data_IF_590248268112
#
_entry.id   IF_590248268112
#
_cell.length_a   1.000
_cell.length_b   1.000
_cell.length_c   1.000
_cell.angle_alpha   90.00
_cell.angle_beta   90.00
_cell.angle_gamma   90.00
#
_symmetry.space_group_name_H-M   'P 1'
#
loop_
_entity.id
_entity.type
_entity.pdbx_description
1 polymer ?
#
# COMPACT_ATOMS: atom_id res chain seq x y z
N UNK A 1 35.34 -8.79 -23.52
CA UNK A 1 36.63 -8.95 -23.52
C UNK A 1 36.76 -7.52 -21.95
N UNK A 2 36.67 -7.98 -20.78
CA UNK A 2 36.92 -7.68 -19.71
C UNK A 2 38.43 -6.92 -19.70
N UNK A 3 38.59 -5.97 -19.51
CA UNK A 3 40.31 -5.38 -19.29
C UNK A 3 40.90 -6.45 -18.85
N UNK A 4 42.05 -7.09 -18.53
CA UNK A 4 42.85 -7.81 -17.48
C UNK A 4 43.34 -7.19 -16.72
N UNK A 5 42.89 -6.18 -15.73
CA UNK A 5 43.04 -5.50 -15.06
C UNK A 5 44.68 -5.45 -13.90
N UNK A 6 45.68 -5.18 -14.36
CA UNK A 6 46.77 -4.86 -13.62
C UNK A 6 46.93 -4.73 -12.57
N UNK A 7 46.83 -5.23 -11.59
CA UNK A 7 46.75 -4.76 -10.11
C UNK A 7 48.31 -4.76 -9.89
N UNK A 8 49.31 -4.78 -10.31
CA UNK A 8 50.53 -4.46 -10.08
C UNK A 8 50.76 -3.30 -10.56
N UNK A 9 50.13 -2.44 -11.52
CA UNK A 9 50.25 -1.35 -11.83
C UNK A 9 50.91 -0.51 -10.85
N UNK A 10 51.89 0.20 -11.00
CA UNK A 10 52.73 1.13 -10.36
C UNK A 10 52.20 2.73 -10.50
N UNK A 11 51.60 2.92 -11.31
CA UNK A 11 50.97 4.42 -11.87
C UNK A 11 49.59 3.83 -12.30
N UNK A 12 48.33 4.78 -11.42
CA UNK A 12 46.93 4.84 -11.95
C UNK A 12 46.13 5.51 -11.71
N UNK A 13 46.31 6.10 -13.21
CA UNK A 13 44.78 7.39 -13.13
C UNK A 13 43.60 6.92 -12.80
N UNK A 14 43.36 7.63 -11.62
CA UNK A 14 42.00 7.84 -11.59
C UNK A 14 41.37 9.56 -12.14
N UNK A 15 40.11 8.80 -13.00
CA UNK A 15 39.41 9.90 -13.47
C UNK A 15 38.59 10.89 -12.79
N UNK A 16 38.27 11.75 -12.96
CA UNK A 16 36.71 12.33 -12.31
C UNK A 16 35.69 11.06 -12.08
N UNK A 17 35.03 11.23 -11.05
CA UNK A 17 34.00 10.39 -10.50
C UNK A 17 34.58 9.31 -10.82
N UNK A 18 35.15 8.66 -10.58
CA UNK A 18 36.42 6.95 -10.34
C UNK A 18 36.51 7.16 -8.77
N UNK A 19 36.61 5.90 -8.19
CA UNK A 19 37.50 5.53 -7.32
C UNK A 19 38.05 4.18 -7.21
N UNK A 20 39.18 4.29 -6.33
CA UNK A 20 39.92 2.57 -5.94
C UNK A 20 39.82 2.51 -4.72
N UNK A 21 40.50 1.54 -4.06
CA UNK A 21 40.73 1.02 -3.33
C UNK A 21 41.83 0.29 -2.67
N UNK A 22 42.69 0.96 -1.65
CA UNK A 22 44.52 0.91 -1.45
C UNK A 22 44.36 0.00 -0.18
N UNK A 23 44.79 -1.05 -0.10
CA UNK A 23 45.50 -1.53 1.21
C UNK A 23 46.72 -1.26 1.55
N UNK A 24 46.74 -0.27 2.83
CA UNK A 24 48.58 -0.04 3.19
C UNK A 24 48.84 -1.41 4.31
N UNK A 25 49.97 -2.33 3.80
CA UNK A 25 50.33 -3.61 4.62
C UNK A 25 50.67 -3.38 5.54
N UNK A 26 51.52 -2.02 6.19
CA UNK A 26 52.18 -1.86 7.13
C UNK A 26 51.13 -1.53 8.07
N UNK A 27 49.79 -0.68 7.60
CA UNK A 27 48.33 -0.92 8.81
C UNK A 27 47.65 -1.50 8.68
N UNK A 28 47.72 -2.43 7.66
CA UNK A 28 46.49 -3.53 6.91
C UNK A 28 45.09 -2.56 6.86
N UNK A 29 45.23 -1.41 6.89
CA UNK A 29 44.34 -0.66 6.38
C UNK A 29 43.37 -0.26 4.64
N UNK A 30 42.57 -0.59 4.41
CA UNK A 30 42.19 -0.46 2.89
C UNK A 30 41.55 0.99 3.21
N UNK A 31 41.95 1.55 2.57
CA UNK A 31 41.60 3.43 2.16
C UNK A 31 40.78 3.64 0.88
N UNK A 32 39.90 4.66 0.37
CA UNK A 32 39.34 5.01 -0.64
C UNK A 32 40.17 5.82 -0.88
N UNK A 33 40.15 6.44 -2.46
CA UNK A 33 40.63 7.26 -2.89
C UNK A 33 39.89 7.63 -4.39
N UNK A 34 39.64 8.85 -3.97
CA UNK A 34 38.69 9.48 -5.31
C UNK A 34 39.29 10.18 -6.66
N UNK A 35 38.87 9.96 -7.56
CA UNK A 35 39.42 11.33 -8.32
C UNK A 35 39.05 12.61 -8.33
N UNK A 36 39.35 13.55 -9.37
CA UNK A 36 40.64 13.44 -10.12
C UNK A 36 42.69 13.22 -9.31
N UNK A 37 42.68 12.23 -9.48
CA UNK A 37 44.30 11.93 -9.03
C UNK A 37 45.13 11.01 -9.51
N UNK A 38 46.24 11.27 -10.06
CA UNK A 38 46.94 9.85 -10.41
C UNK A 38 47.52 9.50 -9.42
N UNK A 39 47.28 8.22 -8.71
CA UNK A 39 47.25 7.70 -7.75
C UNK A 39 48.94 7.08 -8.32
N UNK A 40 49.92 7.21 -7.16
CA UNK A 40 51.47 6.72 -7.31
C UNK A 40 51.15 5.91 -6.36
N UNK A 41 51.63 4.33 -6.36
CA UNK A 41 51.45 3.17 -5.02
C UNK A 41 53.01 3.38 -5.02
N UNK A 42 53.28 3.27 -3.26
CA UNK A 42 54.32 2.82 -2.90
C UNK A 42 54.70 1.73 -2.02
N UNK A 43 55.78 1.36 -2.20
CA UNK A 43 56.28 -0.34 -2.06
C UNK A 43 55.14 -1.03 -0.94
N UNK A 44 54.16 -0.65 0.10
CA UNK A 44 53.98 -0.84 1.17
C UNK A 44 52.32 -0.79 0.78
N UNK A 45 51.90 -0.78 -0.29
CA UNK A 45 50.64 -0.08 -0.47
C UNK A 45 50.29 -1.32 -1.90
N UNK A 46 48.82 -2.19 -1.90
CA UNK A 46 48.53 -2.62 -2.54
C UNK A 46 46.61 -2.04 -2.99
N UNK A 47 46.84 -2.06 -4.68
CA UNK A 47 45.39 -1.92 -4.88
C UNK A 47 44.72 -2.78 -5.30
N UNK A 48 43.65 -2.95 -4.19
CA UNK A 48 42.62 -4.06 -3.98
C UNK A 48 41.68 -3.50 -5.10
N UNK A 49 41.21 -2.72 -5.66
CA UNK A 49 40.23 -2.21 -6.47
C UNK A 49 40.88 -1.24 -7.64
N UNK A 50 40.58 -1.34 -9.09
CA UNK A 50 41.17 -0.40 -10.28
C UNK A 50 40.04 0.08 -9.90
N UNK A 51 40.31 1.33 -10.59
CA UNK A 51 39.01 2.76 -10.94
C UNK A 51 38.18 2.09 -11.35
N UNK A 52 37.24 2.47 -10.58
CA UNK A 52 35.50 1.96 -10.78
C UNK A 52 34.41 2.96 -10.93
N UNK A 53 33.73 3.28 -11.59
CA UNK A 53 32.72 4.29 -11.73
C UNK A 53 32.05 4.58 -10.62
N UNK A 54 31.98 5.51 -9.98
CA UNK A 54 30.98 6.00 -8.28
C UNK A 54 29.61 6.08 -9.24
N UNK A 55 28.36 5.58 -7.87
CA UNK A 55 27.39 5.62 -8.31
C UNK A 55 26.53 6.35 -8.31
N UNK A 56 25.82 6.93 -9.70
CA UNK A 56 25.14 7.78 -9.80
C UNK A 56 23.82 7.49 -9.49
N UNK A 57 22.98 8.22 -8.62
CA UNK A 57 21.26 8.08 -8.26
C UNK A 57 20.53 9.31 -8.95
N UNK A 58 19.73 9.39 -9.75
CA UNK A 58 18.72 10.04 -10.28
C UNK A 58 17.82 10.55 -9.15
N UNK A 59 16.93 12.09 -9.24
CA UNK A 59 16.00 12.58 -8.46
C UNK A 59 14.64 10.96 -8.27
N UNK A 60 14.62 10.56 -9.64
CA UNK A 60 13.72 8.66 -9.40
C UNK A 60 14.01 7.80 -9.32
N UNK A 61 15.12 7.73 -8.66
CA UNK A 61 15.95 6.48 -8.80
C UNK A 61 16.59 6.26 -7.00
N UNK A 62 16.47 5.15 -6.81
CA UNK A 62 17.56 4.43 -5.20
C UNK A 62 17.81 3.32 -5.28
N UNK A 63 18.88 3.23 -4.68
CA UNK A 63 19.77 1.94 -4.89
C UNK A 63 19.62 1.43 -2.99
N UNK A 64 20.45 0.27 -3.08
CA UNK A 64 20.21 -0.39 -1.71
C UNK A 64 21.06 -0.64 -1.16
N UNK A 65 22.29 -0.20 -0.27
CA UNK A 65 23.89 -0.64 0.37
C UNK A 65 23.97 -1.73 1.18
N UNK A 66 25.03 -2.51 1.01
CA UNK A 66 24.35 -3.54 2.18
C UNK A 66 26.05 -3.10 3.05
N UNK A 67 25.33 -3.11 4.52
CA UNK A 67 26.93 -3.04 5.35
C UNK A 67 27.63 -1.26 5.41
N UNK A 68 26.72 -0.14 5.39
CA UNK A 68 26.52 0.60 5.00
C UNK A 68 27.81 1.41 5.91
N UNK A 69 28.75 2.81 5.91
CA UNK A 69 29.84 3.46 6.79
C UNK A 69 28.72 3.88 7.55
N UNK A 70 29.39 4.12 8.80
CA UNK A 70 28.78 4.93 10.05
C UNK A 70 28.89 6.20 9.93
N UNK A 71 28.12 7.42 10.12
CA UNK A 71 28.17 8.63 10.03
C UNK A 71 27.79 9.05 10.85
N UNK A 72 28.44 10.29 11.62
CA UNK A 72 28.49 11.25 12.76
C UNK A 72 27.19 12.20 12.55
N UNK A 73 26.93 12.64 13.76
CA UNK A 73 25.13 13.61 13.78
C UNK A 73 25.70 14.42 12.93
N UNK A 74 27.21 15.23 12.22
CA UNK A 74 27.59 15.95 11.05
C UNK A 74 27.31 15.45 9.79
N UNK A 75 27.22 13.67 10.08
CA UNK A 75 26.89 13.21 8.49
C UNK A 75 28.40 13.27 7.99
N UNK A 76 29.34 12.90 8.61
CA UNK A 76 30.97 13.00 8.54
C UNK A 76 31.25 11.21 8.67
N UNK A 77 32.06 10.83 8.18
CA UNK A 77 32.09 9.24 8.22
C UNK A 77 33.21 8.94 9.66
N UNK A 78 32.86 8.06 10.32
CA UNK A 78 33.26 8.01 11.44
C UNK A 78 34.32 6.71 11.10
N UNK A 79 35.76 7.46 11.34
CA UNK A 79 37.03 6.10 11.03
C UNK A 79 37.83 6.18 12.07
N UNK A 80 37.69 4.62 12.38
CA UNK A 80 38.72 4.60 13.76
C UNK A 80 40.18 4.06 13.39
N UNK A 81 41.06 4.49 13.18
CA UNK A 81 42.51 4.46 12.80
C UNK A 81 42.81 4.65 11.21
N UNK A 82 41.85 5.34 10.61
CA UNK A 82 41.97 5.78 9.05
C UNK A 82 41.14 4.81 8.70
N UNK A 83 40.54 3.44 9.08
CA UNK A 83 39.51 2.61 8.71
C UNK A 83 38.17 3.21 8.56
N UNK A 84 37.08 3.17 7.66
CA UNK A 84 35.74 3.67 7.79
C UNK A 84 35.24 2.76 8.42
N UNK A 85 34.69 2.87 9.49
CA UNK A 85 33.66 1.86 10.17
C UNK A 85 32.41 1.64 9.58
N UNK A 86 32.47 0.28 9.11
CA UNK A 86 30.55 0.10 8.70
C UNK A 86 29.66 -1.04 9.73
N UNK A 87 28.90 -0.43 9.31
CA UNK A 87 27.52 -0.89 10.21
C UNK A 87 26.77 -2.78 9.50
N UNK A 88 27.62 -3.41 9.66
CA UNK A 88 27.73 -4.90 9.59
C UNK A 88 26.06 -5.20 9.54
N UNK A 89 25.88 -5.86 8.26
CA UNK A 89 24.08 -6.60 8.46
C UNK A 89 23.30 -5.51 8.03
N UNK A 90 23.35 -4.74 8.08
CA UNK A 90 22.39 -3.22 8.29
C UNK A 90 22.62 -2.88 6.23
N UNK A 91 21.29 -2.23 6.07
CA UNK A 91 21.05 -1.57 4.88
C UNK A 91 20.84 -0.14 4.50
N UNK A 92 21.47 0.52 3.78
CA UNK A 92 21.19 2.21 3.89
C UNK A 92 20.86 2.16 2.39
N UNK A 93 20.01 2.72 2.16
CA UNK A 93 18.87 3.56 0.98
C UNK A 93 19.55 4.52 0.34
N UNK A 94 20.34 4.73 -0.26
CA UNK A 94 20.53 5.84 -0.53
C UNK A 94 19.81 6.33 -2.21
N UNK A 95 18.79 7.59 -2.49
CA UNK A 95 18.56 8.44 -2.99
C UNK A 95 19.12 8.95 -3.92
N UNK A 96 18.82 10.60 -4.77
CA UNK A 96 19.41 11.69 -5.59
C UNK A 96 20.39 12.22 -4.48
N UNK A 97 21.48 12.26 -4.90
CA UNK A 97 22.87 13.08 -4.47
C UNK A 97 24.00 13.18 -5.36
N UNK A 98 25.01 13.68 -4.79
CA UNK A 98 26.11 13.99 -5.99
C UNK A 98 26.68 12.68 -5.72
N UNK A 99 27.70 11.92 -6.98
CA UNK A 99 27.64 10.69 -7.09
C UNK A 99 29.13 10.43 -6.35
N UNK A 100 28.94 9.39 -5.60
CA UNK A 100 29.49 8.62 -4.53
C UNK A 100 30.15 7.35 -4.90
N UNK A 101 31.54 7.25 -4.15
CA UNK A 101 32.06 5.59 -3.86
C UNK A 101 31.33 4.89 -3.15
N UNK A 102 31.84 3.28 -3.13
CA UNK A 102 31.64 2.29 -2.27
C UNK A 102 32.91 3.01 -1.25
N UNK A 103 33.04 2.31 -0.32
CA UNK A 103 33.74 2.56 0.60
C UNK A 103 34.35 1.09 0.95
N UNK A 104 35.93 0.68 1.45
CA UNK A 104 35.88 -0.87 1.79
C UNK A 104 34.69 -1.53 2.42
N UNK A 105 34.63 -2.65 1.39
CA UNK A 105 33.42 -3.13 2.72
C UNK A 105 31.68 -3.15 2.24
N UNK A 106 31.75 -1.42 1.96
CA UNK A 106 30.20 -1.97 1.32
C UNK A 106 30.09 -2.57 0.26
N UNK A 107 29.02 -3.25 -0.51
CA UNK A 107 28.68 -3.81 -1.05
C UNK A 107 26.95 -3.43 -2.07
N UNK A 108 26.77 -3.41 -3.08
CA UNK A 108 25.28 -2.87 -3.69
C UNK A 108 24.52 -3.86 -3.65
N UNK A 109 23.48 -3.81 -2.82
CA UNK A 109 22.14 -4.94 -2.49
C UNK A 109 21.47 -4.51 -3.50
N UNK A 110 20.89 -3.72 -3.97
CA UNK A 110 20.22 -3.48 -4.84
C UNK A 110 20.44 -2.34 -5.95
N UNK A 111 20.93 -2.54 -7.00
CA UNK A 111 21.09 -1.76 -8.09
C UNK A 111 20.59 -0.36 -8.22
N UNK A 112 21.39 0.44 -9.26
CA UNK A 112 20.50 1.57 -9.22
C UNK A 112 19.17 1.53 -9.80
N UNK A 113 18.23 1.91 -9.12
CA UNK A 113 16.67 1.07 -9.45
C UNK A 113 15.46 2.56 -9.34
N UNK A 114 14.56 2.41 -10.14
CA UNK A 114 13.44 3.76 -10.32
C UNK A 114 12.77 3.20 -9.22
N UNK A 115 12.14 4.50 -8.57
CA UNK A 115 10.96 4.78 -7.70
C UNK A 115 9.92 4.16 -7.86
N UNK A 116 9.01 3.67 -6.98
CA UNK A 116 7.85 3.36 -7.48
C UNK A 116 6.74 4.63 -7.30
N UNK A 117 6.53 4.88 -8.55
CA UNK A 117 5.77 6.17 -9.08
C UNK A 117 4.49 5.16 -9.06
N UNK A 118 3.40 6.27 -8.49
CA UNK A 118 1.59 5.35 -8.36
C UNK A 118 1.13 6.34 -8.89
N UNK A 119 -0.01 6.67 -9.39
CA UNK A 119 -1.16 7.13 -9.38
C UNK A 119 -1.97 7.72 -8.63
N UNK A 120 -3.04 8.11 -8.77
CA UNK A 120 -4.40 8.16 -7.66
C UNK A 120 -5.39 7.54 -7.65
N UNK A 121 -5.32 5.97 -8.43
CA UNK A 121 -6.01 4.84 -8.45
C UNK A 121 -5.03 3.82 -7.97
N UNK A 122 -3.91 4.07 -7.51
CA UNK A 122 -2.80 2.92 -7.11
C UNK A 122 -2.65 3.17 -5.75
N UNK A 123 -2.04 1.85 -5.18
CA UNK A 123 -1.62 2.16 -3.88
C UNK A 123 -0.78 1.06 -3.38
N UNK A 124 0.28 1.09 -2.69
CA UNK A 124 1.21 0.11 -2.37
C UNK A 124 0.78 -0.17 -0.56
N UNK A 125 0.46 -1.60 -0.69
CA UNK A 125 0.31 -2.29 0.75
C UNK A 125 1.87 -2.81 1.64
N UNK A 126 2.01 -2.23 2.00
CA UNK A 126 3.35 -1.59 2.97
C UNK A 126 2.86 -3.00 4.28
N UNK A 127 3.96 -3.34 4.63
CA UNK A 127 4.30 -4.25 5.98
C UNK A 127 5.35 -3.21 6.67
N UNK A 128 4.85 -3.20 8.57
CA UNK A 128 6.16 -3.24 8.81
C UNK A 128 6.94 -4.39 9.82
N UNK A 129 8.64 -4.80 9.17
CA UNK A 129 9.26 -5.79 9.41
C UNK A 129 9.78 -6.21 11.00
N UNK A 130 10.19 -4.22 11.30
CA UNK A 130 10.53 -4.12 12.77
C UNK A 130 9.62 -3.00 12.85
N UNK A 131 9.51 -2.48 14.19
CA UNK A 131 8.70 -1.88 14.97
C UNK A 131 9.74 -0.16 14.79
N UNK A 132 9.07 1.02 14.29
CA UNK A 132 9.41 2.24 14.32
C UNK A 132 8.65 3.48 14.31
N UNK A 133 9.36 4.77 14.41
CA UNK A 133 8.57 5.41 14.02
C UNK A 133 8.71 6.24 12.92
N UNK A 134 7.26 6.32 11.93
CA UNK A 134 6.70 7.18 10.60
C UNK A 134 7.38 8.17 11.11
N UNK A 135 6.73 8.70 9.28
CA UNK A 135 7.40 10.32 9.67
C UNK A 135 6.24 11.34 9.98
N UNK A 136 5.08 10.15 9.53
CA UNK A 136 3.63 10.91 10.29
C UNK A 136 3.87 11.44 11.69
N UNK A 137 5.11 10.74 12.25
CA UNK A 137 5.27 10.55 13.53
C UNK A 137 4.07 9.16 14.98
N UNK A 138 3.77 8.59 13.50
CA UNK A 138 2.79 6.94 13.94
C UNK A 138 4.43 6.02 14.13
N UNK A 139 4.04 5.42 15.65
CA UNK A 139 4.61 4.69 16.10
C UNK A 139 4.47 3.34 15.17
N UNK A 140 4.64 2.60 14.82
CA UNK A 140 4.34 1.27 13.81
C UNK A 140 4.95 0.35 14.41
N UNK A 141 4.00 -1.21 14.70
CA UNK A 141 4.21 -2.22 15.27
C UNK A 141 5.14 -3.58 14.28
N UNK A 142 6.10 -4.14 14.33
CA UNK A 142 6.61 -5.20 13.38
C UNK A 142 5.12 -6.05 13.40
N UNK A 143 4.49 -6.17 12.06
CA UNK A 143 3.37 -6.83 11.06
C UNK A 143 2.50 -5.50 10.78
N UNK A 144 2.77 -4.32 11.26
CA UNK A 144 1.41 -3.46 10.86
C UNK A 144 1.53 -3.84 9.79
N UNK A 145 0.33 -3.17 8.96
CA UNK A 145 0.04 -3.14 7.80
C UNK A 145 -0.95 -1.55 7.58
N UNK A 146 -0.22 -1.09 6.05
CA UNK A 146 -1.04 0.09 5.96
C UNK A 146 -0.50 0.18 4.23
N UNK A 147 -1.56 1.27 3.68
CA UNK A 147 -1.26 1.45 2.21
C UNK A 147 -0.37 2.75 2.01
N UNK A 148 0.02 2.59 1.13
CA UNK A 148 0.73 3.99 0.62
C UNK A 148 -0.44 4.42 -0.65
N UNK A 149 -0.95 5.42 -0.40
CA UNK A 149 -1.89 6.01 -1.61
C UNK A 149 -1.14 7.25 -2.22
N UNK A 150 -1.22 6.64 -3.20
CA UNK A 150 -1.48 7.89 -4.51
C UNK A 150 -1.75 9.02 -4.76
N UNK A 151 -1.64 10.00 -5.27
CA UNK A 151 -0.23 10.20 -6.04
C UNK A 151 0.64 10.72 -5.26
N UNK A 152 1.91 9.68 -5.73
CA UNK A 152 3.17 10.31 -5.58
C UNK A 152 4.42 8.49 -5.65
N UNK A 153 5.76 9.27 -5.67
CA UNK A 153 6.71 8.15 -5.28
C UNK A 153 6.87 7.42 -4.30
N UNK A 154 6.89 5.93 -3.62
CA UNK A 154 7.29 5.90 -2.84
C UNK A 154 8.42 5.68 -2.58
N UNK A 155 8.64 6.26 -1.74
CA UNK A 155 10.82 5.65 -1.00
C UNK A 155 10.97 4.93 0.16
N UNK A 156 11.53 3.59 -0.71
CA UNK A 156 11.91 2.42 0.41
C UNK A 156 12.33 2.79 1.32
N UNK A 157 12.11 2.35 2.84
CA UNK A 157 13.13 2.59 3.85
C UNK A 157 13.35 0.74 4.45
N UNK A 158 14.19 0.72 5.29
CA UNK A 158 14.54 -0.72 5.58
C UNK A 158 13.65 -1.63 6.66
N UNK A 159 13.12 -1.01 7.67
CA UNK A 159 11.74 -1.23 8.33
C UNK A 159 10.37 -1.48 7.82
N UNK A 160 10.50 -1.65 6.32
CA UNK A 160 9.54 -1.66 5.76
C UNK A 160 9.40 -2.37 4.57
N UNK A 161 8.75 -3.51 4.47
CA UNK A 161 8.15 -4.35 3.43
C UNK A 161 7.02 -3.90 1.77
N UNK A 162 7.50 -3.71 0.84
CA UNK A 162 6.46 -3.95 0.08
C UNK A 162 5.59 -5.15 -0.26
N UNK A 163 4.12 -5.33 0.26
CA UNK A 163 3.56 -6.50 0.12
C UNK A 163 2.78 -7.53 -1.23
N UNK A 164 2.19 -5.89 -1.72
CA UNK A 164 1.70 -5.90 -3.02
C UNK A 164 1.37 -4.48 -3.48
N UNK A 165 1.18 -4.19 -4.97
CA UNK A 165 0.37 -3.39 -5.76
C UNK A 165 -1.11 -3.27 -5.59
N UNK A 166 -1.77 -2.60 -5.03
CA UNK A 166 -3.46 -2.36 -5.34
C UNK A 166 -3.70 -1.21 -6.53
N UNK A 167 -4.81 -1.45 -7.11
CA UNK A 167 -5.92 -0.47 -7.63
C UNK A 167 -6.72 -0.44 -7.03
N UNK A 168 -7.51 0.69 -7.34
CA UNK A 168 -8.54 1.09 -6.77
C UNK A 168 -9.74 0.36 -7.58
N UNK A 169 -10.87 -0.26 -6.62
CA UNK A 169 -11.84 -1.13 -7.18
C UNK A 169 -12.85 0.34 -7.95
N UNK A 170 -13.26 -0.10 -8.67
CA UNK A 170 -14.76 0.88 -9.62
C UNK A 170 -15.88 0.57 -8.75
N UNK A 171 -16.84 1.17 -8.55
CA UNK A 171 -17.92 1.69 -7.62
C UNK A 171 -18.85 1.76 -8.94
N UNK A 172 -19.53 0.85 -10.03
CA UNK A 172 -20.51 1.57 -10.89
C UNK A 172 -21.80 2.15 -10.21
N UNK A 173 -22.30 3.00 -10.90
CA UNK A 173 -23.82 3.41 -10.28
C UNK A 173 -25.15 1.87 -10.59
N UNK A 174 -25.54 2.31 -9.63
CA UNK A 174 -26.45 0.83 -9.16
C UNK A 174 -25.71 -0.09 -8.94
N UNK A 175 -24.56 -0.22 -8.25
CA UNK A 175 -24.07 -1.67 -7.28
C UNK A 175 -23.00 -0.83 -6.23
N UNK A 176 -23.05 -1.43 -5.60
CA UNK A 176 -22.23 -1.89 -4.64
C UNK A 176 -21.11 -2.70 -4.12
N UNK A 177 -20.24 -2.69 -3.62
CA UNK A 177 -18.95 -3.21 -2.93
C UNK A 177 -18.96 -4.10 -1.34
N UNK A 178 -19.35 -5.33 -1.17
CA UNK A 178 -19.75 -5.91 -0.25
C UNK A 178 -18.00 -6.14 0.53
N UNK A 179 -17.83 -4.99 1.23
CA UNK A 179 -16.61 -5.06 2.16
C UNK A 179 -16.71 -6.05 3.37
N UNK A 180 -15.63 -6.89 3.63
CA UNK A 180 -15.57 -7.40 4.86
C UNK A 180 -14.05 -7.53 5.37
N UNK A 181 -14.28 -7.21 7.09
CA UNK A 181 -12.83 -6.66 7.26
C UNK A 181 -12.35 -8.25 8.08
N UNK A 182 -11.00 -8.07 7.36
CA UNK A 182 -9.99 -9.52 7.91
C UNK A 182 -9.78 -9.20 9.35
N UNK A 183 -9.20 -8.64 9.93
CA UNK A 183 -9.01 -7.85 11.26
C UNK A 183 -9.73 -6.78 11.69
N UNK A 184 -9.35 -6.69 13.46
CA UNK A 184 -9.86 -6.03 14.07
C UNK A 184 -8.95 -4.20 13.72
N UNK A 185 -9.80 -3.38 13.46
CA UNK A 185 -9.08 -2.32 13.10
C UNK A 185 -10.20 -0.92 12.94
N UNK A 186 -10.09 0.27 13.05
CA UNK A 186 -10.56 1.66 13.09
C UNK A 186 -10.33 2.07 11.94
N UNK A 187 -11.56 2.24 10.60
CA UNK A 187 -11.99 3.12 9.66
C UNK A 187 -11.80 4.10 9.10
N UNK A 188 -11.42 4.47 8.20
CA UNK A 188 -10.68 5.99 7.91
C UNK A 188 -12.19 6.70 8.32
N UNK A 189 -13.25 6.76 8.97
CA UNK A 189 -14.02 7.47 9.68
C UNK A 189 -14.40 7.22 11.11
N UNK A 190 -13.24 6.55 11.64
CA UNK A 190 -13.08 6.70 13.00
C UNK A 190 -14.13 5.43 13.42
N UNK A 191 -15.09 4.60 12.96
CA UNK A 191 -15.67 3.69 13.44
C UNK A 191 -15.04 1.99 13.43
N UNK A 192 -14.75 1.24 14.60
CA UNK A 192 -14.23 0.42 14.80
C UNK A 192 -15.04 -0.51 14.28
N UNK A 193 -14.31 -1.50 13.29
CA UNK A 193 -14.36 -2.83 12.40
C UNK A 193 -14.34 -4.21 13.21
N UNK A 194 -14.97 -5.03 13.54
CA UNK A 194 -14.75 -6.02 14.29
C UNK A 194 -14.17 -7.23 13.01
N UNK A 195 -13.11 -7.88 13.09
CA UNK A 195 -12.92 -9.19 11.90
C UNK A 195 -13.89 -10.19 11.36
N UNK A 196 -14.28 -10.19 10.39
CA UNK A 196 -15.77 -10.75 9.91
C UNK A 196 -16.92 -9.40 9.91
N UNK A 197 -16.54 -8.59 10.51
CA UNK A 197 -17.97 -7.46 10.16
C UNK A 197 -17.98 -7.03 8.86
N UNK A 198 -19.18 -7.21 8.32
CA UNK A 198 -19.56 -6.93 6.62
C UNK A 198 -20.29 -5.85 6.55
N UNK A 199 -20.07 -4.67 5.54
CA UNK A 199 -20.83 -3.10 4.95
C UNK A 199 -20.66 -3.06 3.64
N UNK A 200 -21.56 -2.17 3.14
CA UNK A 200 -21.38 -1.96 1.44
C UNK A 200 -20.91 -0.62 1.67
N UNK A 201 -20.55 -0.27 -0.05
CA UNK A 201 -20.17 1.10 -0.26
C UNK A 201 -20.72 1.06 -1.48
N UNK A 202 -21.66 2.09 -1.50
CA UNK A 202 -22.38 2.21 -2.33
C UNK A 202 -21.84 3.70 -2.94
N UNK A 203 -20.94 4.34 -2.62
CA UNK A 203 -20.71 5.68 -3.41
C UNK A 203 -19.59 5.88 -4.52
N UNK A 204 -20.33 5.96 -6.05
CA UNK A 204 -20.20 5.71 -6.98
C UNK A 204 -18.42 6.44 -7.41
N UNK A 205 -17.79 5.67 -7.93
CA UNK A 205 -16.39 6.06 -8.41
C UNK A 205 -15.01 5.06 -7.70
N UNK A 206 -14.05 5.67 -7.91
CA UNK A 206 -12.55 4.96 -7.30
C UNK A 206 -12.78 4.23 -5.78
N UNK A 207 -13.12 3.18 -5.20
CA UNK A 207 -12.68 3.05 -3.92
C UNK A 207 -11.11 2.05 -3.61
N UNK A 208 -10.65 2.28 -2.69
CA UNK A 208 -8.87 1.85 -2.48
C UNK A 208 -9.91 1.17 -0.57
N UNK A 209 -9.33 0.00 -1.66
CA UNK A 209 -9.74 -0.97 -0.38
C UNK A 209 -8.44 -0.86 0.75
N UNK A 210 -8.79 -0.61 2.24
CA UNK A 210 -7.70 -0.66 3.39
C UNK A 210 -7.08 -1.75 3.57
N UNK A 211 -6.06 -1.66 4.37
CA UNK A 211 -5.21 -2.44 4.61
C UNK A 211 -5.62 -4.17 4.53
N UNK A 212 -6.92 -3.86 5.56
CA UNK A 212 -7.26 -4.70 6.51
C UNK A 212 -8.53 -5.03 5.83
N UNK A 213 -8.92 -4.55 4.83
CA UNK A 213 -10.40 -4.77 4.36
C UNK A 213 -10.33 -5.88 3.18
N UNK A 214 -11.37 -6.88 2.71
CA UNK A 214 -11.37 -7.84 1.61
C UNK A 214 -12.76 -7.60 0.64
N UNK A 215 -12.27 -7.47 -0.39
CA UNK A 215 -13.97 -6.94 -1.36
C UNK A 215 -14.19 -8.23 -1.55
N UNK A 216 -15.63 -8.91 -0.86
CA UNK A 216 -16.01 -10.41 -0.91
C UNK A 216 -16.89 -10.33 -2.11
N UNK A 217 -18.05 -9.63 -2.89
CA UNK A 217 -18.06 -9.45 -3.81
C UNK A 217 -18.83 -8.13 -4.25
N UNK A 218 -19.45 -7.99 -5.97
CA UNK A 218 -20.13 -6.84 -5.78
C UNK A 218 -21.66 -7.26 -6.46
N UNK A 219 -22.50 -6.41 -5.56
CA UNK A 219 -23.76 -6.02 -5.36
C UNK A 219 -24.72 -5.23 -6.17
N UNK A 220 -25.36 -6.02 -7.42
CA UNK A 220 -26.19 -4.91 -8.36
C UNK A 220 -27.52 -5.12 -7.30
N UNK A 221 -28.10 -3.18 -7.83
CA UNK A 221 -29.25 -2.96 -7.44
C UNK A 221 -30.31 -3.84 -7.99
N UNK A 222 -31.28 -4.04 -7.54
CA UNK A 222 -32.34 -4.74 -8.28
C UNK A 222 -33.65 -3.21 -8.52
N UNK A 223 -33.63 -3.60 -10.15
CA UNK A 223 -34.42 -2.77 -10.46
C UNK A 223 -35.94 -2.86 -9.82
N UNK A 224 -36.62 -1.62 -9.39
CA UNK A 224 -38.34 -1.85 -9.16
C UNK A 224 -38.62 -1.39 -10.52
N UNK A 225 -40.47 -1.58 -10.92
CA UNK A 225 -41.36 -0.72 -11.49
C UNK A 225 -42.35 -1.38 -11.09
N UNK A 226 -43.70 -0.87 -11.85
CA UNK A 226 -44.71 -0.97 -11.08
C UNK A 226 -45.26 -2.41 -11.16
N UNK A 227 -44.40 -3.77 -12.26
CA UNK A 227 -44.54 -5.26 -11.98
C UNK A 227 -43.58 -5.58 -10.76
N UNK A 228 -42.38 -5.05 -10.62
CA UNK A 228 -41.31 -5.84 -9.58
C UNK A 228 -41.70 -4.88 -8.64
N UNK A 229 -41.90 -5.31 -6.98
CA UNK A 229 -41.65 -5.43 -5.56
C UNK A 229 -40.44 -6.44 -5.19
N UNK A 230 -39.82 -5.93 -4.11
CA UNK A 230 -38.78 -6.30 -3.43
C UNK A 230 -39.44 -7.17 -2.03
N UNK A 231 -39.72 -8.28 -1.84
CA UNK A 231 -39.40 -8.54 -0.71
C UNK A 231 -38.41 -8.93 0.18
N UNK A 232 -38.21 -8.10 1.16
CA UNK A 232 -37.00 -8.52 2.06
C UNK A 232 -37.27 -9.00 3.50
N UNK A 233 -35.98 -8.78 4.08
CA UNK A 233 -36.67 -9.91 5.45
C UNK A 233 -35.62 -9.22 5.96
N UNK A 234 -35.22 -8.63 7.75
CA UNK A 234 -34.63 -8.61 7.80
C UNK A 234 -33.88 -9.19 9.02
N UNK A 235 -32.52 -9.49 8.74
CA UNK A 235 -31.52 -10.69 9.09
C UNK A 235 -31.10 -9.97 10.84
N UNK A 236 -31.31 -8.51 10.73
CA UNK A 236 -30.77 -8.12 12.25
C UNK A 236 -31.67 -7.15 12.37
N UNK A 237 -31.69 -6.24 13.44
CA UNK A 237 -32.40 -5.11 14.15
C UNK A 237 -31.37 -3.82 13.63
N UNK A 238 -31.82 -3.43 12.48
CA UNK A 238 -31.67 -1.99 12.30
C UNK A 238 -32.75 -0.60 11.67
N UNK A 239 -31.58 0.39 10.84
CA UNK A 239 -32.30 1.01 10.67
C UNK A 239 -32.15 1.13 9.10
N UNK A 240 -33.13 0.73 8.02
CA UNK A 240 -33.34 0.91 7.23
C UNK A 240 -32.53 1.99 5.88
N UNK A 241 -32.69 1.96 4.76
CA UNK A 241 -31.81 3.15 4.03
C UNK A 241 -32.97 4.19 3.76
N UNK A 242 -34.55 4.45 4.30
CA UNK A 242 -35.64 4.62 4.38
C UNK A 242 -36.06 5.41 5.40
N UNK A 243 -34.82 4.88 6.82
CA UNK A 243 -34.84 5.87 7.88
C UNK A 243 -35.92 4.90 8.50
N UNK A 244 -36.28 3.54 8.09
CA UNK A 244 -37.81 2.93 9.09
C UNK A 244 -36.48 2.03 9.90
N UNK A 245 -37.03 1.69 11.18
CA UNK A 245 -36.09 0.61 12.46
C UNK A 245 -36.98 -0.53 12.05
N UNK A 246 -36.54 -1.13 11.44
CA UNK A 246 -37.07 -3.16 11.42
C UNK A 246 -36.44 -3.68 12.33
N UNK A 247 -37.03 -3.88 12.82
CA UNK A 247 -36.67 -5.62 13.91
C UNK A 247 -36.25 -6.76 12.97
N UNK A 248 -35.61 -7.93 13.68
CA UNK A 248 -34.95 -9.04 13.47
C UNK A 248 -36.44 -9.74 12.79
N UNK A 249 -36.17 -10.23 11.76
CA UNK A 249 -37.47 -11.38 11.17
C UNK A 249 -38.50 -10.37 10.61
N UNK A 250 -38.58 -9.00 10.75
CA UNK A 250 -39.74 -8.45 10.23
C UNK A 250 -39.50 -8.35 8.12
N UNK A 251 -40.37 -8.56 8.44
CA UNK A 251 -40.65 -8.90 6.56
C UNK A 251 -41.32 -7.46 5.81
N UNK A 252 -40.69 -7.16 4.33
CA UNK A 252 -42.08 -5.93 4.34
C UNK A 252 -41.05 -5.94 2.24
N UNK A 253 -42.08 -4.84 2.25
CA UNK A 253 -41.92 -4.66 0.35
C UNK A 253 -41.35 -3.45 0.13
N UNK A 254 -40.19 -3.56 -0.83
CA UNK A 254 -39.93 -2.22 -1.30
C UNK A 254 -40.34 -1.59 -2.61
N UNK A 255 -40.84 -0.55 -2.89
CA UNK A 255 -41.75 -0.62 -4.16
C UNK A 255 -41.48 0.17 -4.96
N UNK A 256 -41.88 0.75 -6.58
CA UNK A 256 -41.25 1.76 -7.00
C UNK A 256 -41.60 3.19 -6.86
N UNK A 257 -42.60 3.41 -5.94
CA UNK A 257 -43.16 4.66 -5.11
C UNK A 257 -42.05 5.02 -3.97
N UNK A 258 -41.03 3.82 -3.51
CA UNK A 258 -40.13 3.99 -2.55
C UNK A 258 -38.57 4.64 -3.55
N UNK A 259 -38.13 3.68 -4.31
CA UNK A 259 -37.00 4.13 -5.21
C UNK A 259 -37.14 3.28 -6.39
N UNK A 260 -36.24 3.49 -7.20
CA UNK A 260 -36.12 3.20 -8.33
C UNK A 260 -35.57 2.18 -8.88
N UNK A 261 -34.66 1.82 -7.86
CA UNK A 261 -33.45 0.62 -7.53
C UNK A 261 -33.31 0.27 -6.21
N UNK A 262 -32.72 -0.32 -5.79
CA UNK A 262 -32.47 -0.54 -4.16
C UNK A 262 -31.51 -2.15 -4.80
N UNK A 263 -30.48 -1.64 -3.39
CA UNK A 263 -29.20 -2.25 -3.11
C UNK A 263 -29.57 -2.63 -1.71
N UNK A 264 -29.68 -4.12 -1.34
CA UNK A 264 -30.08 -4.80 -0.20
C UNK A 264 -29.09 -4.59 0.54
N UNK A 265 -29.17 -4.29 1.78
CA UNK A 265 -28.37 -4.15 2.86
C UNK A 265 -28.12 -5.27 3.04
N UNK A 266 -26.46 -5.31 4.45
CA UNK A 266 -26.14 -6.17 5.02
C UNK A 266 -26.84 -6.75 6.08
N UNK A 267 -27.71 -6.56 6.59
CA UNK A 267 -28.90 -6.97 7.51
C UNK A 267 -30.29 -6.62 6.45
N UNK A 268 -30.39 -7.27 5.29
CA UNK A 268 -31.55 -7.38 4.17
C UNK A 268 -31.00 -8.68 3.53
N UNK A 269 -31.88 -9.52 3.91
CA UNK A 269 -32.23 -10.63 3.09
C UNK A 269 -33.41 -10.60 1.79
N UNK A 270 -33.28 -10.68 0.34
CA UNK A 270 -34.26 -10.71 -0.06
C UNK A 270 -34.79 -11.80 -0.52
N UNK A 271 -35.71 -12.29 -0.21
CA UNK A 271 -37.07 -13.30 -0.11
C UNK A 271 -36.78 -13.61 -1.43
N UNK A 272 -37.97 -12.42 -2.35
CA UNK A 272 -38.28 -12.50 -3.77
C UNK A 272 -38.54 -11.58 -4.27
N UNK A 273 -38.67 -11.53 -5.29
CA UNK A 273 -39.24 -10.29 -6.24
C UNK A 273 -40.92 -10.76 -6.06
N UNK A 274 -41.85 -9.91 -6.21
CA UNK A 274 -43.26 -10.11 -5.69
C UNK A 274 -43.64 -9.50 -7.13
N UNK A 275 -44.40 -9.64 -7.86
CA UNK A 275 -45.26 -9.16 -8.73
C UNK A 275 -46.32 -8.54 -8.36
N UNK A 276 -47.13 -7.65 -9.04
CA UNK A 276 -48.64 -7.34 -8.40
C UNK A 276 -50.11 -8.13 -8.48
N UNK A 277 -50.38 -8.31 -8.03
CA UNK A 277 -51.71 -9.48 -8.26
C UNK A 277 -52.99 -7.81 -8.68
N UNK A 278 -52.58 -7.93 -10.05
CA UNK A 278 -53.67 -7.43 -10.92
C UNK A 278 -55.29 -7.72 -11.45
N UNK A 279 -56.21 -7.01 -11.01
CA UNK A 279 -57.95 -7.97 -10.93
C UNK A 279 -57.83 -7.20 -12.21
N UNK A 280 -58.76 -7.43 -13.18
CA UNK A 280 -60.40 -7.33 -13.92
C UNK A 280 -61.37 -6.68 -13.42
N UNK A 281 -62.06 -6.33 -14.08
CA UNK A 281 -63.47 -6.13 -13.70
C UNK A 281 -64.18 -7.10 -13.44
N UNK A 282 -63.58 -8.40 -13.60
CA UNK A 282 -64.31 -9.31 -13.44
C UNK A 282 -63.73 -10.97 -12.62
N UNK A 283 -62.70 -10.21 -11.85
CA UNK A 283 -61.98 -10.66 -11.16
C UNK A 283 -61.87 -10.20 -9.54
N UNK A 284 -61.65 -11.21 -8.51
CA UNK A 284 -61.64 -11.03 -7.10
C UNK A 284 -60.69 -12.05 -6.51
N UNK A 285 -60.00 -11.35 -5.38
CA UNK A 285 -59.67 -12.19 -4.65
C UNK A 285 -59.40 -12.40 -3.38
N UNK A 286 -59.22 -13.03 -2.87
CA UNK A 286 -59.32 -13.21 -1.19
C UNK A 286 -58.10 -13.39 -0.30
N UNK A 287 -58.19 -12.08 0.29
CA UNK A 287 -56.78 -12.54 1.03
C UNK A 287 -56.84 -12.75 2.13
N UNK A 288 -55.95 -13.97 2.73
CA UNK A 288 -55.96 -14.68 3.65
C UNK A 288 -54.99 -14.19 4.89
N UNK A 289 -55.00 -13.64 5.96
CA UNK A 289 -54.02 -13.28 7.14
C UNK A 289 -53.89 -11.62 6.67
N UNK A 290 -54.76 -10.83 6.37
CA UNK A 290 -54.67 -9.52 5.70
C UNK A 290 -53.70 -8.36 6.76
N UNK A 291 -52.84 -7.85 6.38
CA UNK A 291 -51.90 -6.90 7.27
C UNK A 291 -52.87 -5.97 8.23
N UNK A 292 -52.69 -5.35 9.19
CA UNK A 292 -53.86 -4.47 10.01
C UNK A 292 -53.40 -2.53 8.79
N UNK A 293 -54.98 -2.79 8.68
CA UNK A 293 -54.72 -1.27 8.09
C UNK A 293 -53.74 -0.11 8.73
N UNK A 294 -52.74 0.33 8.27
CA UNK A 294 -51.99 1.40 8.91
C UNK A 294 -52.73 2.60 8.34
N UNK A 295 -53.82 3.08 9.23
CA UNK A 295 -54.29 4.73 9.07
C UNK A 295 -53.81 5.85 8.89
N UNK A 296 -53.08 6.03 7.66
CA UNK A 296 -52.91 7.04 7.25
C UNK A 296 -53.58 8.77 8.05
N UNK A 297 -52.46 8.81 9.06
CA UNK A 297 -53.48 9.79 9.30
C UNK A 297 -53.24 11.36 8.91
N UNK A 298 -53.94 11.54 7.80
CA UNK A 298 -54.16 13.06 6.95
C UNK A 298 -54.20 13.86 8.22
N UNK A 299 -52.78 14.74 8.00
CA UNK A 299 -52.97 16.12 8.90
C UNK A 299 -54.19 16.86 7.79
#
# INVERSE_FOLDING_TARGET
>A
MAPTENLDAVVVSVPPYNYIHVLDRNTNITRLVTGPTTFVRKDHETITQMPVRMISVTTSEYCAISNPVKRDEEGNIMEEHGQAILDFGEVEYRFAQPPFPLYPGETIDTPVTKLDVLSAVEALLLTAKVGFLDSDGTARVAGDKWLFEGPGAYRPRKEVEVLKRCDALTVEPNTALLIRATTNFTDKNGRRRFAGEKWLIKDPGAYMLGAYEHCESVIHAYNLDEKHALHVRAIKSHTDDFGHRRKHGEEWLITSADTESHIPSVNEEVIRVAEPIVLTSRNYCVVCDPLPQIELKTV
#
